data_IF_761760117671
#
_entry.id   IF_761760117671
#
_cell.length_a   1.000
_cell.length_b   1.000
_cell.length_c   1.000
_cell.angle_alpha   90.00
_cell.angle_beta   90.00
_cell.angle_gamma   90.00
#
_symmetry.space_group_name_H-M   'P 1'
#
loop_
_entity.id
_entity.type
_entity.pdbx_description
1 polymer ?
#
# COMPACT_ATOMS: atom_id res chain seq x y z
N UNK A 1 23.57 -17.84 -18.28
CA UNK A 1 23.11 -17.08 -17.24
C UNK A 1 23.71 -17.91 -16.00
N UNK A 2 23.57 -17.56 -14.79
CA UNK A 2 23.36 -18.57 -13.64
C UNK A 2 22.35 -19.00 -13.16
N UNK A 3 21.92 -20.13 -13.59
CA UNK A 3 20.47 -21.25 -13.77
C UNK A 3 20.75 -22.47 -12.30
N UNK A 4 19.82 -22.69 -12.33
CA UNK A 4 19.61 -23.95 -11.00
C UNK A 4 20.24 -25.30 -11.69
N UNK A 5 20.21 -25.91 -12.94
CA UNK A 5 20.57 -26.47 -13.34
C UNK A 5 22.25 -26.28 -13.82
N UNK A 6 22.45 -25.45 -13.72
CA UNK A 6 24.53 -24.91 -13.82
C UNK A 6 25.07 -25.34 -12.59
N UNK A 7 23.96 -24.70 -11.25
CA UNK A 7 24.60 -24.56 -10.32
C UNK A 7 24.57 -26.21 -9.56
N UNK A 8 23.85 -26.87 -10.02
CA UNK A 8 23.55 -28.33 -9.43
C UNK A 8 24.46 -29.41 -9.89
N UNK A 9 25.39 -28.96 -11.37
CA UNK A 9 26.30 -29.66 -11.82
C UNK A 9 27.80 -29.19 -11.16
N UNK A 10 27.96 -28.82 -10.24
CA UNK A 10 29.43 -27.95 -9.79
C UNK A 10 29.25 -28.57 -8.40
N UNK A 11 30.66 -29.16 -7.96
CA UNK A 11 30.81 -29.38 -6.61
C UNK A 11 31.07 -28.56 -5.58
N UNK A 12 31.12 -28.66 -4.21
CA UNK A 12 31.16 -27.67 -2.96
C UNK A 12 31.77 -26.61 -3.00
N UNK A 13 33.04 -27.29 -3.66
CA UNK A 13 34.07 -26.07 -3.67
C UNK A 13 34.17 -25.12 -4.77
N UNK A 14 33.81 -25.39 -5.94
CA UNK A 14 33.39 -24.71 -7.19
C UNK A 14 32.11 -23.93 -6.77
N UNK A 15 31.45 -24.32 -6.06
CA UNK A 15 30.02 -23.09 -5.73
C UNK A 15 30.73 -22.10 -4.43
N UNK A 16 31.55 -22.48 -3.56
CA UNK A 16 32.18 -21.54 -2.84
C UNK A 16 33.08 -20.59 -3.39
N UNK A 17 33.57 -21.25 -4.40
CA UNK A 17 34.84 -20.02 -5.35
C UNK A 17 33.77 -19.13 -6.08
N UNK A 18 32.54 -19.45 -6.72
CA UNK A 18 31.67 -18.98 -7.18
C UNK A 18 31.09 -17.73 -6.47
N UNK A 19 30.57 -18.61 -5.17
CA UNK A 19 30.14 -17.67 -4.40
C UNK A 19 30.83 -16.04 -3.99
N UNK A 20 32.35 -16.57 -3.67
CA UNK A 20 33.26 -15.48 -3.07
C UNK A 20 33.52 -14.94 -4.24
N UNK A 21 33.70 -14.96 -5.53
CA UNK A 21 33.73 -14.10 -6.90
C UNK A 21 32.36 -13.44 -7.26
N UNK A 22 31.54 -14.10 -7.04
CA UNK A 22 29.92 -13.02 -6.80
C UNK A 22 30.26 -11.98 -6.20
N UNK A 23 30.11 -12.81 -4.87
CA UNK A 23 30.59 -11.55 -3.78
C UNK A 23 31.45 -10.44 -4.12
N UNK A 24 32.74 -10.36 -4.32
CA UNK A 24 34.05 -9.67 -4.30
C UNK A 24 32.80 -8.95 -5.49
N UNK A 25 32.68 -8.91 -6.66
CA UNK A 25 32.47 -8.94 -8.09
C UNK A 25 31.07 -7.44 -7.60
N UNK A 26 30.53 -8.10 -6.36
CA UNK A 26 29.28 -7.56 -5.99
C UNK A 26 29.87 -6.06 -5.24
N UNK A 27 30.31 -6.72 -4.26
CA UNK A 27 31.14 -5.50 -3.31
C UNK A 27 32.04 -4.60 -3.94
N UNK A 28 32.89 -4.62 -5.19
CA UNK A 28 33.31 -3.68 -5.61
C UNK A 28 32.21 -2.78 -6.45
N UNK A 29 30.79 -3.46 -6.95
CA UNK A 29 29.74 -2.60 -7.72
C UNK A 29 28.99 -1.70 -6.84
N UNK A 30 28.83 -2.51 -5.46
CA UNK A 30 27.94 -2.30 -4.53
C UNK A 30 28.46 -1.28 -3.38
N UNK A 31 29.24 0.06 -3.32
CA UNK A 31 29.82 0.66 -2.39
C UNK A 31 28.61 1.54 -1.56
N UNK A 32 28.89 2.08 -0.83
CA UNK A 32 28.24 2.88 0.66
C UNK A 32 27.26 4.41 -0.32
N UNK A 33 28.62 4.64 -1.60
CA UNK A 33 28.32 6.32 -2.59
C UNK A 33 26.99 5.53 -3.33
N UNK A 34 27.00 4.63 -3.74
CA UNK A 34 26.02 3.40 -4.66
C UNK A 34 24.34 4.72 -4.59
N UNK A 35 23.97 5.59 -5.90
CA UNK A 35 22.58 5.87 -6.36
C UNK A 35 22.07 5.15 -6.41
N UNK A 36 20.62 5.33 -6.23
CA UNK A 36 19.30 4.76 -6.42
C UNK A 36 19.09 4.89 -8.03
N UNK A 37 19.62 5.97 -8.27
CA UNK A 37 19.69 6.09 -9.81
C UNK A 37 20.39 5.46 -10.99
N UNK A 38 21.29 4.29 -9.98
CA UNK A 38 21.96 3.65 -11.17
C UNK A 38 21.15 2.30 -11.44
N UNK A 39 19.92 2.19 -10.41
CA UNK A 39 19.16 1.23 -10.43
C UNK A 39 17.58 1.37 -11.38
N UNK A 40 17.45 2.83 -12.32
CA UNK A 40 16.55 2.56 -13.16
C UNK A 40 17.29 2.70 -14.74
N UNK A 41 16.10 2.05 -15.37
CA UNK A 41 16.42 1.57 -16.58
C UNK A 41 17.09 3.31 -17.49
N UNK A 42 17.93 3.45 -17.85
CA UNK A 42 18.57 5.09 -18.48
C UNK A 42 17.70 5.62 -19.50
N UNK A 43 16.90 4.77 -20.50
CA UNK A 43 16.26 5.12 -21.34
C UNK A 43 14.76 5.83 -21.19
N UNK A 44 14.85 7.14 -20.88
CA UNK A 44 13.59 7.91 -21.27
C UNK A 44 12.76 7.98 -22.20
N UNK A 45 11.71 7.18 -22.54
CA UNK A 45 10.85 6.73 -23.18
C UNK A 45 10.09 8.47 -23.90
N UNK A 46 9.20 8.99 -22.69
CA UNK A 46 8.57 9.77 -23.33
C UNK A 46 8.44 10.44 -21.59
N UNK A 47 7.56 11.84 -21.35
CA UNK A 47 7.65 12.73 -20.33
C UNK A 47 6.69 12.03 -19.58
N UNK A 48 6.99 12.01 -18.24
CA UNK A 48 6.17 11.60 -17.10
C UNK A 48 5.09 12.18 -16.48
N UNK A 49 5.39 13.32 -16.81
CA UNK A 49 4.11 14.12 -16.58
C UNK A 49 2.86 14.41 -17.76
N UNK A 50 2.55 14.42 -18.80
CA UNK A 50 1.97 14.15 -19.95
C UNK A 50 1.85 13.01 -21.13
N UNK A 51 2.66 11.94 -20.97
CA UNK A 51 3.17 10.93 -21.98
C UNK A 51 3.38 11.03 -23.59
N UNK A 52 3.73 12.80 -23.28
CA UNK A 52 4.38 12.79 -24.85
C UNK A 52 5.59 12.64 -25.07
N UNK A 53 6.12 12.17 -26.20
CA UNK A 53 7.47 11.29 -26.71
C UNK A 53 8.07 13.11 -27.05
N UNK A 54 7.70 14.08 -27.53
CA UNK A 54 8.30 15.18 -28.24
C UNK A 54 8.87 15.89 -26.47
N UNK A 55 10.32 15.62 -26.29
CA UNK A 55 11.13 16.20 -25.75
C UNK A 55 12.43 16.21 -25.91
N UNK A 56 13.31 17.31 -25.84
CA UNK A 56 14.60 17.30 -25.55
C UNK A 56 15.81 17.49 -24.60
N UNK A 57 16.70 17.23 -25.05
CA UNK A 57 17.77 17.31 -24.01
C UNK A 57 18.00 18.54 -23.40
N UNK A 58 17.81 19.04 -22.01
CA UNK A 58 18.36 20.14 -21.03
C UNK A 58 19.03 20.48 -20.45
N UNK A 59 20.31 19.98 -20.60
CA UNK A 59 21.31 19.93 -19.78
C UNK A 59 21.77 18.91 -18.53
N UNK A 60 22.44 18.95 -18.12
CA UNK A 60 22.56 18.08 -16.89
C UNK A 60 22.53 18.95 -15.39
N UNK A 61 22.07 17.97 -14.14
CA UNK A 61 21.76 18.23 -13.22
C UNK A 61 23.47 18.50 -12.29
N UNK A 62 22.94 18.46 -11.27
CA UNK A 62 24.71 18.93 -10.07
C UNK A 62 25.43 17.61 -9.66
N UNK A 63 24.79 16.26 -10.45
CA UNK A 63 25.22 15.26 -10.16
C UNK A 63 25.44 14.43 -11.56
N UNK A 64 25.44 15.29 -13.01
CA UNK A 64 25.70 14.73 -14.02
C UNK A 64 24.37 14.14 -14.42
N UNK A 65 23.32 14.32 -13.80
CA UNK A 65 22.33 13.50 -14.91
C UNK A 65 21.41 14.40 -15.95
N UNK A 66 21.07 13.81 -17.17
CA UNK A 66 20.50 14.58 -17.88
C UNK A 66 18.81 14.71 -17.64
N UNK A 67 18.96 16.46 -17.79
CA UNK A 67 17.48 16.58 -17.53
C UNK A 67 17.18 16.55 -19.13
N UNK A 68 15.38 16.90 -18.82
CA UNK A 68 14.86 16.86 -20.42
C UNK A 68 13.73 17.89 -20.21
N UNK A 69 13.37 18.41 -21.04
CA UNK A 69 12.27 19.58 -21.42
C UNK A 69 11.48 19.08 -22.41
N UNK A 70 10.24 18.65 -21.66
CA UNK A 70 9.22 18.45 -22.73
C UNK A 70 8.45 19.49 -23.35
N UNK A 71 8.23 19.44 -25.09
CA UNK A 71 7.54 20.61 -25.73
C UNK A 71 6.48 20.46 -25.88
N UNK A 72 5.54 19.33 -25.23
CA UNK A 72 4.16 19.66 -24.93
C UNK A 72 3.95 20.51 -23.78
N UNK A 73 4.05 19.82 -22.60
CA UNK A 73 3.80 20.76 -21.46
C UNK A 73 4.85 21.45 -20.77
N UNK A 74 6.03 21.60 -21.33
CA UNK A 74 6.71 22.71 -20.55
C UNK A 74 7.65 22.29 -19.74
N UNK A 75 6.96 21.11 -19.30
CA UNK A 75 7.81 20.56 -17.70
C UNK A 75 9.48 20.12 -18.06
N UNK A 76 9.95 20.48 -16.81
CA UNK A 76 11.58 19.81 -16.71
C UNK A 76 11.28 18.13 -16.38
N UNK A 77 11.97 17.32 -16.87
CA UNK A 77 11.89 16.00 -15.88
C UNK A 77 13.54 15.23 -16.34
N UNK A 78 14.10 14.28 -15.32
CA UNK A 78 14.80 13.15 -15.41
C UNK A 78 14.70 12.10 -15.43
N UNK A 79 15.41 11.19 -15.82
CA UNK A 79 14.79 9.66 -15.54
C UNK A 79 14.41 9.08 -13.83
N UNK A 80 14.28 9.83 -12.89
CA UNK A 80 14.18 9.38 -11.30
C UNK A 80 12.95 10.49 -11.75
N UNK A 81 12.35 11.24 -12.20
CA UNK A 81 11.15 12.07 -12.28
C UNK A 81 9.73 10.90 -12.14
N UNK A 82 9.10 11.10 -11.07
CA UNK A 82 7.55 10.13 -11.04
C UNK A 82 8.19 9.01 -10.31
N UNK A 83 9.46 8.50 -9.63
CA UNK A 83 9.94 7.67 -9.11
C UNK A 83 9.80 7.94 -7.79
N UNK A 84 9.83 6.46 -6.69
CA UNK A 84 10.06 6.88 -5.59
C UNK A 84 11.54 7.82 -5.15
N UNK A 85 12.37 7.90 -5.91
CA UNK A 85 13.76 8.58 -5.57
C UNK A 85 13.57 9.62 -6.72
N UNK A 86 12.58 10.15 -6.85
CA UNK A 86 12.04 11.53 -7.26
C UNK A 86 12.51 12.31 -5.83
N UNK A 87 13.73 13.89 -6.43
CA UNK A 87 14.21 14.68 -5.48
C UNK A 87 14.48 14.00 -4.03
N UNK A 88 14.98 12.87 -4.01
CA UNK A 88 15.82 12.23 -2.54
C UNK A 88 17.40 12.10 -2.70
N UNK A 89 17.76 11.97 -1.68
CA UNK A 89 18.90 12.91 -1.52
C UNK A 89 19.40 11.72 -0.72
N UNK A 90 18.88 10.68 -0.56
CA UNK A 90 19.09 9.35 0.04
C UNK A 90 19.63 8.38 -0.76
N UNK A 91 20.63 7.42 0.27
CA UNK A 91 21.77 6.76 -1.22
C UNK A 91 20.90 5.32 -0.99
N UNK A 92 21.30 4.45 -2.05
CA UNK A 92 21.07 2.81 -1.71
C UNK A 92 20.72 2.19 -0.32
N UNK A 93 22.17 2.66 -0.10
CA UNK A 93 21.61 1.76 1.35
C UNK A 93 20.90 1.80 2.38
N UNK A 94 20.51 3.40 2.47
CA UNK A 94 19.61 3.79 3.53
C UNK A 94 18.20 3.46 3.04
N UNK A 95 17.78 3.53 1.21
CA UNK A 95 16.61 2.76 1.29
C UNK A 95 16.11 1.63 1.05
N UNK A 96 17.53 0.91 0.94
CA UNK A 96 17.83 -0.54 1.61
C UNK A 96 17.33 -1.08 2.86
N UNK A 97 18.01 -0.43 4.21
CA UNK A 97 17.54 -0.15 5.50
C UNK A 97 16.79 0.02 5.49
N UNK A 98 15.77 1.26 4.89
CA UNK A 98 14.51 2.11 4.97
C UNK A 98 13.71 1.09 4.77
N UNK A 99 13.82 0.37 3.30
CA UNK A 99 12.73 -0.83 3.17
C UNK A 99 12.41 -1.80 4.00
N UNK A 100 13.84 -2.29 4.85
CA UNK A 100 13.65 -3.69 6.30
C UNK A 100 13.01 -3.27 7.42
N UNK A 101 13.50 -1.66 7.57
CA UNK A 101 12.98 -1.59 8.88
C UNK A 101 11.04 -1.23 8.73
N UNK A 102 10.57 -1.47 7.40
CA UNK A 102 9.25 -0.86 7.31
C UNK A 102 8.00 -2.57 7.06
N UNK A 103 9.43 -3.46 6.58
CA UNK A 103 8.74 -4.69 6.47
C UNK A 103 8.84 -5.54 8.00
N UNK A 104 9.59 -5.23 8.78
CA UNK A 104 9.78 -5.42 10.27
C UNK A 104 8.56 -4.89 11.04
N UNK A 105 7.97 -3.35 10.58
CA UNK A 105 7.32 -2.83 11.06
C UNK A 105 8.24 -1.82 12.61
N UNK A 106 9.16 -1.42 12.34
CA UNK A 106 9.75 -0.58 13.25
C UNK A 106 9.19 1.24 12.89
N UNK A 107 9.19 1.23 14.20
CA UNK A 107 8.85 3.04 14.35
C UNK A 107 9.48 3.59 13.41
N UNK A 108 9.17 4.97 13.95
CA UNK A 108 9.92 5.49 13.15
C UNK A 108 10.96 6.22 13.80
N UNK A 109 10.80 6.49 15.13
CA UNK A 109 12.24 6.80 15.99
C UNK A 109 13.15 5.24 15.67
N UNK A 110 12.70 4.09 15.96
CA UNK A 110 13.49 3.05 15.47
C UNK A 110 14.58 3.31 13.94
N UNK A 111 13.68 3.64 13.40
CA UNK A 111 13.71 3.81 11.56
C UNK A 111 14.77 4.89 11.29
N UNK A 112 14.82 6.44 12.58
CA UNK A 112 16.01 7.54 12.40
C UNK A 112 16.94 6.72 12.95
N UNK A 113 17.49 6.17 14.25
CA UNK A 113 18.34 4.78 14.40
C UNK A 113 18.91 4.13 13.39
N UNK A 114 18.17 3.54 12.69
CA UNK A 114 18.89 2.65 11.74
C UNK A 114 19.42 3.55 10.38
N UNK A 115 18.52 4.18 9.82
CA UNK A 115 18.78 5.41 8.48
C UNK A 115 19.82 6.33 8.76
N UNK A 116 20.04 6.79 9.74
CA UNK A 116 20.44 7.70 10.21
C UNK A 116 19.69 9.18 9.79
N UNK A 117 18.69 8.74 9.14
CA UNK A 117 17.41 10.40 8.79
C UNK A 117 17.02 10.70 10.19
N UNK A 118 16.63 12.35 9.38
CA UNK A 118 15.79 13.03 10.62
C UNK A 118 14.33 12.16 10.19
N UNK A 119 13.55 12.18 11.73
CA UNK A 119 11.87 11.85 11.51
C UNK A 119 11.35 12.01 10.43
N UNK A 120 11.14 13.74 9.82
CA UNK A 120 10.51 13.82 8.92
C UNK A 120 10.60 13.15 7.76
N UNK A 121 11.65 12.62 7.77
CA UNK A 121 12.64 12.44 6.23
C UNK A 121 12.02 10.82 6.37
N UNK A 122 12.51 9.88 7.29
CA UNK A 122 11.92 8.83 7.15
C UNK A 122 10.17 8.49 6.61
N UNK A 123 9.74 9.58 7.25
CA UNK A 123 8.27 9.40 7.49
C UNK A 123 7.98 9.68 5.87
N UNK A 124 8.30 10.87 5.30
CA UNK A 124 8.46 11.32 3.64
C UNK A 124 8.51 9.79 3.08
N UNK A 125 9.99 9.13 3.18
CA UNK A 125 10.06 8.06 2.68
C UNK A 125 8.84 6.84 2.62
N UNK A 126 8.16 6.78 3.87
CA UNK A 126 7.56 6.12 4.03
C UNK A 126 6.20 6.47 2.89
N UNK A 127 5.99 7.20 2.61
CA UNK A 127 5.02 7.74 1.85
C UNK A 127 4.87 7.48 0.75
N UNK A 128 6.63 7.59 0.31
CA UNK A 128 6.93 7.54 -1.11
C UNK A 128 6.75 6.21 -0.90
N UNK A 129 7.28 5.17 -0.56
CA UNK A 129 7.40 3.62 -0.56
C UNK A 129 6.30 3.28 -0.84
N UNK A 130 5.15 3.47 0.14
CA UNK A 130 3.99 3.05 0.22
C UNK A 130 2.59 3.37 -1.22
N UNK A 131 3.06 4.74 -1.66
CA UNK A 131 2.67 5.13 -2.42
C UNK A 131 2.49 3.93 -3.99
N UNK A 132 4.35 3.94 -4.33
CA UNK A 132 4.50 3.29 -5.13
C UNK A 132 4.63 2.23 -5.36
N UNK A 133 4.03 1.28 -3.80
CA UNK A 133 3.89 -0.28 -4.14
C UNK A 133 2.32 -0.13 -4.04
N UNK A 134 1.59 0.99 -3.75
CA UNK A 134 0.05 0.54 -4.02
C UNK A 134 -0.04 0.59 -5.42
N UNK A 135 0.40 1.09 -6.10
CA UNK A 135 0.04 1.15 -7.77
C UNK A 135 0.17 -0.48 -8.38
N UNK A 136 0.93 -1.01 -7.85
CA UNK A 136 1.43 -2.90 -8.17
C UNK A 136 0.06 -3.17 -7.47
N UNK A 137 -0.15 -3.04 -6.25
CA UNK A 137 -1.31 -3.96 -5.28
C UNK A 137 -2.72 -3.38 -6.23
N UNK A 138 -2.85 -2.57 -6.84
CA UNK A 138 -4.45 -2.18 -7.41
C UNK A 138 -4.75 -2.77 -8.61
N UNK A 139 -3.72 -3.01 -9.40
CA UNK A 139 -3.77 -3.23 -10.75
C UNK A 139 -4.32 -4.59 -11.05
N UNK A 140 -3.91 -5.22 -10.15
CA UNK A 140 -4.66 -7.20 -10.30
C UNK A 140 -5.92 -7.28 -10.34
N UNK A 141 -6.53 -8.24 -10.94
CA UNK A 141 -8.41 -8.38 -11.00
C UNK A 141 -8.03 -9.84 -9.85
N UNK A 142 -9.13 -10.05 -9.01
CA UNK A 142 -9.58 -10.47 -7.77
C UNK A 142 -10.09 -11.72 -9.05
N UNK A 143 -10.23 -13.39 -8.79
CA UNK A 143 -10.29 -14.24 -9.88
C UNK A 143 -10.68 -15.91 -9.01
N UNK A 144 -11.47 -16.28 -9.66
CA UNK A 144 -12.15 -17.86 -8.70
C UNK A 144 -12.79 -17.69 -7.22
N UNK A 145 -12.56 -18.12 -6.58
CA UNK A 145 -13.20 -18.13 -5.15
C UNK A 145 -13.01 -16.73 -4.82
N UNK A 146 -13.44 -15.63 -4.52
CA UNK A 146 -13.47 -14.01 -4.02
C UNK A 146 -13.84 -14.87 -2.11
N UNK A 147 -13.91 -13.80 -1.44
CA UNK A 147 -13.29 -13.92 0.07
C UNK A 147 -14.03 -12.26 0.17
N UNK A 148 -15.36 -11.92 0.70
CA UNK A 148 -15.84 -10.32 0.98
C UNK A 148 -16.40 -9.91 2.13
N UNK A 149 -15.64 -9.39 2.59
CA UNK A 149 -16.23 -8.66 3.99
C UNK A 149 -16.06 -6.97 3.75
N UNK A 150 -16.29 -5.94 4.46
CA UNK A 150 -16.00 -4.87 5.32
C UNK A 150 -15.63 -4.81 6.83
N UNK A 151 -14.61 -3.89 6.80
CA UNK A 151 -13.75 -4.05 8.09
C UNK A 151 -13.83 -1.96 8.40
N UNK A 152 -14.07 -1.24 9.84
CA UNK A 152 -14.05 -0.36 10.02
C UNK A 152 -13.42 -0.17 10.90
N UNK A 153 -13.00 1.58 10.43
CA UNK A 153 -12.12 2.29 11.86
C UNK A 153 -12.42 3.72 11.70
N UNK A 154 -12.57 3.85 13.41
CA UNK A 154 -12.94 5.52 12.84
C UNK A 154 -12.05 6.88 12.26
N UNK A 155 -12.64 7.58 12.42
CA UNK A 155 -12.30 8.65 11.62
C UNK A 155 -10.94 9.42 12.42
N UNK A 156 -9.99 9.36 12.09
CA UNK A 156 -8.83 10.39 12.40
C UNK A 156 -8.20 11.25 11.96
N UNK A 157 -7.84 12.15 12.37
CA UNK A 157 -8.00 13.58 11.53
C UNK A 157 -6.27 14.31 11.78
N UNK A 158 -5.54 13.46 12.25
CA UNK A 158 -4.26 13.60 12.32
C UNK A 158 -3.40 14.41 11.58
N UNK A 159 -2.69 15.36 11.43
CA UNK A 159 -2.03 16.41 10.99
C UNK A 159 -2.83 17.19 10.26
N UNK A 160 -3.81 17.64 10.77
CA UNK A 160 -4.77 18.73 10.44
C UNK A 160 -4.95 19.62 11.10
N UNK A 161 -4.39 20.50 10.62
CA UNK A 161 -4.40 22.03 11.53
C UNK A 161 -5.49 22.59 12.42
N UNK A 162 -5.52 23.27 12.94
CA UNK A 162 -6.54 23.37 13.93
C UNK A 162 -7.54 24.90 13.06
N UNK A 163 -7.12 25.27 12.19
CA UNK A 163 -7.82 26.29 11.67
C UNK A 163 -8.72 25.76 10.50
N UNK A 164 -8.03 24.27 10.16
CA UNK A 164 -9.06 23.62 9.50
C UNK A 164 -9.81 22.36 9.71
N UNK A 165 -9.50 22.50 11.16
CA UNK A 165 -10.71 21.12 12.29
C UNK A 165 -11.97 21.36 11.91
N UNK A 166 -13.08 20.61 11.52
CA UNK A 166 -14.07 20.24 11.14
C UNK A 166 -14.86 20.08 12.62
N UNK A 167 -13.89 19.74 13.59
CA UNK A 167 -15.03 19.58 15.27
C UNK A 167 -13.63 20.26 16.34
N UNK A 168 -14.67 20.17 17.41
CA UNK A 168 -13.58 20.25 18.60
C UNK A 168 -12.71 18.99 18.92
N UNK A 169 -11.31 19.26 19.69
CA UNK A 169 -10.55 18.40 19.97
C UNK A 169 -11.20 17.47 21.11
N UNK A 170 -10.68 16.18 20.58
CA UNK A 170 -10.97 15.30 21.19
C UNK A 170 -9.89 15.37 22.87
N UNK A 171 -10.68 15.46 24.33
CA UNK A 171 -10.00 15.49 25.27
C UNK A 171 -10.17 14.64 26.07
N UNK A 172 -8.83 14.21 26.56
CA UNK A 172 -8.11 12.70 27.24
C UNK A 172 -8.81 12.52 28.37
N UNK A 173 -9.19 11.27 28.51
CA UNK A 173 -9.76 10.93 29.99
C UNK A 173 -10.74 11.17 30.48
N UNK A 174 -11.87 12.61 29.42
CA UNK A 174 -13.12 13.04 29.81
C UNK A 174 -14.16 12.59 28.23
N UNK A 175 -14.59 11.39 28.57
CA UNK A 175 -15.90 11.14 28.04
C UNK A 175 -16.71 12.15 28.10
N UNK A 176 -16.87 13.26 28.22
CA UNK A 176 -17.16 14.90 27.92
C UNK A 176 -18.14 14.57 26.59
N UNK A 177 -19.57 13.81 26.75
CA UNK A 177 -20.59 13.92 25.56
C UNK A 177 -20.57 15.27 25.69
N UNK A 178 -20.36 16.34 24.77
CA UNK A 178 -20.29 17.14 23.77
C UNK A 178 -22.25 16.79 23.60
N UNK A 179 -23.43 17.57 24.04
CA UNK A 179 -24.65 17.01 23.48
C UNK A 179 -24.74 16.62 22.10
N UNK A 180 -23.78 17.15 21.19
CA UNK A 180 -23.98 16.97 19.71
C UNK A 180 -23.01 15.97 19.01
N UNK A 181 -21.71 15.73 19.92
CA UNK A 181 -20.87 14.85 19.49
C UNK A 181 -20.62 13.41 20.40
N UNK A 182 -22.16 12.96 20.62
CA UNK A 182 -22.16 11.92 21.49
C UNK A 182 -21.32 10.51 20.80
N UNK A 183 -20.47 9.87 21.41
CA UNK A 183 -19.94 9.01 20.65
C UNK A 183 -20.50 7.23 20.64
N UNK A 184 -21.03 7.55 19.14
CA UNK A 184 -22.31 6.89 18.84
C UNK A 184 -21.44 5.16 18.87
N UNK A 185 -22.36 4.48 19.24
CA UNK A 185 -21.68 2.94 19.30
C UNK A 185 -22.23 2.63 18.02
N UNK A 186 -21.40 1.32 17.96
CA UNK A 186 -21.85 0.50 16.51
C UNK A 186 -21.03 1.28 15.33
N UNK A 187 -22.21 0.55 14.04
CA UNK A 187 -21.54 1.53 12.72
C UNK A 187 -22.15 2.54 12.34
N UNK A 188 -21.54 3.87 12.43
CA UNK A 188 -22.11 4.76 12.39
C UNK A 188 -21.31 6.07 11.14
N UNK A 189 -21.62 6.78 10.76
CA UNK A 189 -21.31 7.80 10.09
C UNK A 189 -19.64 8.10 10.08
N UNK A 190 -19.54 8.57 11.78
CA UNK A 190 -18.25 8.82 12.11
C UNK A 190 -16.99 7.59 11.68
N UNK A 191 -17.09 6.54 11.26
CA UNK A 191 -16.55 5.50 10.70
C UNK A 191 -16.43 5.09 9.38
N UNK A 192 -14.85 5.17 8.88
CA UNK A 192 -14.45 4.90 7.64
C UNK A 192 -15.24 3.18 7.62
N UNK A 193 -16.03 2.99 6.37
CA UNK A 193 -15.96 1.35 5.57
C UNK A 193 -14.68 1.27 4.77
N UNK A 194 -13.84 0.07 4.95
CA UNK A 194 -12.89 -0.92 4.47
C UNK A 194 -13.08 -1.88 3.54
N UNK A 195 -13.65 -1.79 2.29
CA UNK A 195 -14.10 -3.06 1.56
C UNK A 195 -13.15 -3.78 1.47
N UNK A 196 -13.37 -5.22 2.26
CA UNK A 196 -11.88 -6.19 2.00
C UNK A 196 -12.40 -7.14 1.02
N UNK A 197 -11.24 -7.90 0.09
CA UNK A 197 -11.78 -8.96 -0.66
C UNK A 197 -10.73 -9.87 -1.08
N UNK A 198 -10.23 -11.05 -0.59
CA UNK A 198 -9.42 -12.15 -1.15
C UNK A 198 -9.67 -13.18 -1.95
N UNK A 199 -8.70 -13.63 -3.14
CA UNK A 199 -9.15 -14.78 -4.08
C UNK A 199 -8.02 -15.77 -3.33
N UNK A 200 -8.77 -16.52 -3.80
CA UNK A 200 -7.71 -18.28 -3.52
C UNK A 200 -5.94 -17.95 -4.03
N UNK A 201 -5.58 -16.84 -4.74
CA UNK A 201 -4.12 -16.84 -5.26
C UNK A 201 -3.90 -15.43 -4.17
N UNK A 202 -4.26 -15.13 -2.92
CA UNK A 202 -3.76 -13.95 -2.05
C UNK A 202 -3.57 -12.75 -3.30
N UNK A 203 -4.70 -12.46 -3.99
CA UNK A 203 -4.80 -11.41 -4.51
C UNK A 203 -5.93 -10.76 -3.49
N UNK A 204 -5.37 -9.58 -3.13
CA UNK A 204 -6.17 -8.86 -2.17
C UNK A 204 -6.70 -7.37 -2.58
N UNK A 205 -7.90 -6.81 -2.11
CA UNK A 205 -8.60 -5.56 -1.81
C UNK A 205 -8.78 -5.40 -0.75
N UNK A 206 -7.82 -4.05 -0.64
CA UNK A 206 -8.26 -3.42 1.02
C UNK A 206 -8.25 -1.91 0.94
N UNK A 207 -9.58 -1.66 0.40
CA UNK A 207 -10.08 -0.55 0.07
C UNK A 207 -10.64 0.24 0.75
N UNK A 208 -10.75 1.92 0.72
CA UNK A 208 -11.43 2.86 1.61
C UNK A 208 -12.67 3.03 0.84
N UNK A 209 -13.63 2.41 1.14
CA UNK A 209 -15.32 2.48 0.07
C UNK A 209 -16.12 4.10 0.52
N UNK A 210 -16.07 4.64 1.74
CA UNK A 210 -16.50 5.43 2.15
C UNK A 210 -16.47 6.08 3.72
N UNK A 211 -17.63 6.22 3.66
CA UNK A 211 -17.87 6.44 5.35
C UNK A 211 -19.48 6.02 5.98
N UNK A 212 -19.40 5.34 7.16
CA UNK A 212 -20.80 4.98 7.70
C UNK A 212 -21.13 3.16 7.39
N UNK A 213 -22.11 2.49 7.09
CA UNK A 213 -22.17 1.07 7.22
C UNK A 213 -22.50 0.95 5.71
N UNK A 214 -21.99 -0.75 5.57
CA UNK A 214 -21.55 -1.18 4.11
C UNK A 214 -22.54 -0.58 3.29
N UNK A 215 -22.89 -0.81 2.30
CA UNK A 215 -23.79 -0.56 0.95
C UNK A 215 -23.40 -0.91 -0.42
N UNK A 216 -24.14 -1.59 -1.10
CA UNK A 216 -24.13 -2.13 -2.50
C UNK A 216 -23.05 -1.09 -3.14
N UNK A 217 -23.65 0.20 -3.13
CA UNK A 217 -22.86 1.14 -4.34
C UNK A 217 -21.48 1.17 -3.94
N UNK A 218 -21.12 0.65 -2.36
CA UNK A 218 -19.59 0.99 -1.88
C UNK A 218 -18.87 -0.14 -2.28
N UNK A 219 -19.58 -1.70 -2.62
CA UNK A 219 -19.09 -2.75 -3.32
C UNK A 219 -18.82 -2.21 -5.00
N UNK A 220 -19.80 -1.96 -5.52
CA UNK A 220 -19.91 -1.67 -6.78
C UNK A 220 -19.22 -0.17 -7.66
N UNK A 221 -18.01 0.44 -6.59
CA UNK A 221 -16.77 1.12 -6.89
C UNK A 221 -15.92 0.32 -7.39
N UNK A 222 -15.79 -0.79 -6.82
CA UNK A 222 -14.66 -2.06 -7.28
C UNK A 222 -14.95 -3.10 -8.53
N UNK A 223 -16.14 -2.91 -8.56
CA UNK A 223 -16.96 -4.45 -10.00
C UNK A 223 -15.21 -5.01 -11.00
N UNK A 224 -14.79 -3.26 -11.37
CA UNK A 224 -13.59 -3.97 -12.16
C UNK A 224 -12.61 -4.86 -11.59
N UNK A 225 -12.38 -5.25 -10.73
CA UNK A 225 -11.12 -5.37 -9.90
C UNK A 225 -11.61 -7.47 -9.48
N UNK A 226 -12.86 -7.22 -9.96
CA UNK A 226 -13.56 -9.13 -10.14
C UNK A 226 -13.47 -9.74 -11.75
N UNK A 227 -12.91 -10.59 -11.63
CA UNK A 227 -13.27 -11.34 -12.96
C UNK A 227 -14.62 -11.70 -12.95
N UNK A 228 -14.92 -11.90 -14.23
CA UNK A 228 -16.36 -12.17 -14.71
C UNK A 228 -17.26 -13.54 -13.64
N UNK A 229 -16.25 -14.60 -13.85
CA UNK A 229 -16.51 -15.83 -13.17
C UNK A 229 -16.25 -16.24 -11.77
N UNK A 230 -16.07 -15.01 -10.92
CA UNK A 230 -15.98 -15.05 -9.32
C UNK A 230 -17.24 -15.63 -9.06
N UNK A 231 -16.63 -16.21 -7.69
CA UNK A 231 -17.87 -17.17 -6.89
C UNK A 231 -17.38 -16.11 -5.55
N UNK A 232 -18.33 -15.04 -5.04
CA UNK A 232 -18.26 -14.64 -3.98
C UNK A 232 -18.83 -15.36 -2.55
N UNK A 233 -17.74 -15.40 -2.23
CA UNK A 233 -18.01 -15.82 -0.24
C UNK A 233 -18.10 -15.26 0.91
N UNK A 234 -19.37 -15.16 1.46
CA UNK A 234 -19.85 -14.00 2.34
C UNK A 234 -20.47 -14.39 3.20
N UNK A 235 -20.54 -13.25 4.47
CA UNK A 235 -21.57 -13.81 5.66
C UNK A 235 -23.29 -13.69 5.36
N UNK A 236 -23.22 -13.29 4.24
CA UNK A 236 -25.16 -13.30 3.71
C UNK A 236 -25.56 -11.34 3.97
N UNK A 237 -24.72 -10.68 4.32
CA UNK A 237 -25.26 -9.03 4.66
C UNK A 237 -25.29 -8.94 3.00
N UNK A 238 -26.67 -8.11 3.48
CA UNK A 238 -27.60 -8.05 2.06
C UNK A 238 -26.81 -6.77 1.13
N UNK A 239 -25.95 -6.02 1.39
CA UNK A 239 -25.15 -5.17 0.56
C UNK A 239 -24.36 -6.08 -0.54
N UNK A 240 -23.67 -7.35 0.36
CA UNK A 240 -22.86 -8.19 -0.39
C UNK A 240 -23.43 -9.06 -1.69
N UNK A 241 -24.67 -9.44 -0.87
CA UNK A 241 -25.55 -10.66 -1.59
C UNK A 241 -26.16 -9.28 -2.64
N UNK A 242 -27.15 -8.39 -2.60
CA UNK A 242 -27.27 -7.51 -3.98
C UNK A 242 -25.59 -7.05 -4.89
N UNK A 243 -25.03 -6.56 -4.71
CA UNK A 243 -23.75 -6.69 -5.46
C UNK A 243 -23.86 -7.98 -6.22
N UNK A 244 -23.48 -8.66 -5.66
CA UNK A 244 -23.12 -10.27 -6.49
C UNK A 244 -24.50 -10.72 -7.15
N UNK A 245 -25.46 -10.34 -7.11
CA UNK A 245 -26.77 -10.41 -8.09
C UNK A 245 -26.70 -9.35 -8.97
N UNK A 246 -26.37 -8.21 -8.55
CA UNK A 246 -26.25 -7.28 -9.78
C UNK A 246 -25.26 -7.45 -10.86
N UNK A 247 -24.36 -7.97 -10.41
CA UNK A 247 -22.84 -8.17 -11.41
C UNK A 247 -22.84 -9.86 -11.71
N UNK A 248 -23.77 -10.24 -11.47
CA UNK A 248 -23.92 -11.91 -11.88
C UNK A 248 -23.19 -12.95 -11.24
N UNK A 249 -22.06 -12.32 -10.31
CA UNK A 249 -21.72 -13.50 -9.83
C UNK A 249 -22.56 -14.61 -9.44
N UNK A 250 -21.79 -15.56 -8.98
CA UNK A 250 -21.92 -17.02 -8.17
C UNK A 250 -21.98 -16.53 -6.91
N UNK A 251 -22.74 -17.28 -5.89
CA UNK A 251 -22.79 -16.91 -4.61
C UNK A 251 -22.63 -17.58 -3.80
N UNK A 252 -21.65 -17.68 -2.71
CA UNK A 252 -21.71 -19.03 -1.43
C UNK A 252 -21.67 -18.49 -0.53
N UNK A 253 -23.00 -18.70 0.24
CA UNK A 253 -23.35 -17.49 1.40
C UNK A 253 -22.80 -18.50 2.75
N UNK A 254 -22.72 -17.99 3.73
CA UNK A 254 -21.76 -18.79 5.14
C UNK A 254 -23.46 -18.37 5.66
N UNK A 255 -24.19 -19.17 5.74
CA UNK A 255 -25.82 -19.17 6.42
C UNK A 255 -25.44 -19.65 7.46
N UNK A 256 -25.89 -19.00 8.89
CA UNK A 256 -25.78 -18.87 10.49
C UNK A 256 -26.98 -19.94 10.35
N UNK A 257 -26.71 -20.91 11.36
CA UNK A 257 -27.58 -22.07 11.66
C UNK A 257 -28.16 -21.80 12.59
N UNK A 258 -29.53 -21.82 13.32
CA UNK A 258 -30.00 -21.44 14.37
C UNK A 258 -29.59 -22.75 15.68
N UNK A 259 -29.09 -22.01 17.01
CA UNK A 259 -27.91 -22.96 17.54
C UNK A 259 -26.70 -24.14 17.33
N UNK A 260 -26.44 -23.54 16.22
CA UNK A 260 -25.31 -23.79 15.74
C UNK A 260 -24.16 -22.82 15.56
N UNK A 261 -22.67 -22.50 15.60
CA UNK A 261 -22.04 -22.14 15.24
C UNK A 261 -21.73 -22.46 13.88
N UNK A 262 -21.64 -21.99 12.86
CA UNK A 262 -21.27 -22.19 11.49
C UNK A 262 -20.24 -21.48 11.24
N UNK A 263 -19.18 -21.64 10.34
CA UNK A 263 -18.22 -21.09 10.09
C UNK A 263 -17.57 -20.85 8.55
N UNK A 264 -18.80 -21.91 7.96
CA UNK A 264 -18.19 -22.57 6.91
C UNK A 264 -19.61 -22.72 5.52
N UNK A 265 -19.43 -22.08 4.81
CA UNK A 265 -20.66 -22.30 3.96
C UNK A 265 -21.02 -23.92 2.98
N UNK A 266 -21.66 -24.18 2.45
CA UNK A 266 -22.00 -25.36 2.25
C UNK A 266 -21.41 -25.92 1.19
N UNK A 267 -19.86 -25.40 0.11
CA UNK A 267 -19.08 -26.14 -0.17
C UNK A 267 -17.68 -25.52 0.22
N UNK A 268 -17.72 -25.83 2.23
CA UNK A 268 -16.62 -25.62 2.67
C UNK A 268 -15.76 -24.36 2.91
N UNK A 269 -16.35 -23.06 2.17
CA UNK A 269 -15.60 -22.18 2.23
C UNK A 269 -15.54 -21.25 3.46
N UNK A 270 -14.70 -20.44 4.00
CA UNK A 270 -15.35 -19.46 5.16
C UNK A 270 -14.11 -18.28 5.34
N UNK A 271 -14.44 -17.27 5.49
CA UNK A 271 -14.25 -15.76 6.10
C UNK A 271 -12.95 -15.85 6.54
N UNK A 272 -12.25 -17.18 6.92
CA UNK A 272 -10.78 -17.10 8.15
C UNK A 272 -9.60 -16.01 7.33
N UNK A 273 -9.50 -15.85 6.11
CA UNK A 273 -8.13 -14.92 5.90
C UNK A 273 -8.95 -13.76 5.95
N UNK A 274 -10.08 -13.17 5.60
CA UNK A 274 -10.57 -11.90 5.30
C UNK A 274 -10.48 -11.44 7.16
N UNK A 275 -10.76 -11.91 7.84
CA UNK A 275 -10.90 -12.00 9.31
C UNK A 275 -9.53 -11.78 9.96
N UNK A 276 -8.94 -12.56 9.62
CA UNK A 276 -7.05 -12.40 10.00
C UNK A 276 -6.58 -11.27 8.97
N UNK A 277 -6.39 -11.10 8.20
CA UNK A 277 -6.74 -9.72 7.47
C UNK A 277 -6.98 -8.01 8.19
N UNK A 278 -8.50 -8.79 8.59
CA UNK A 278 -8.62 -7.66 9.75
C UNK A 278 -8.02 -7.10 10.91
N UNK A 279 -8.08 -8.64 11.00
CA UNK A 279 -7.34 -8.79 12.60
C UNK A 279 -5.69 -7.86 12.52
N UNK A 280 -5.24 -8.20 11.63
CA UNK A 280 -3.55 -7.43 11.22
C UNK A 280 -3.83 -5.58 10.88
N UNK A 281 -5.06 -5.59 9.90
CA UNK A 281 -5.44 -4.25 10.29
C UNK A 281 -5.47 -3.61 11.80
N UNK A 282 -6.21 -4.16 12.27
CA UNK A 282 -6.18 -3.46 13.99
C UNK A 282 -5.13 -3.58 14.61
N UNK A 283 -4.35 -4.59 13.93
CA UNK A 283 -2.70 -4.70 15.17
C UNK A 283 -2.34 -3.18 14.47
N UNK A 284 -1.95 -3.16 13.31
CA UNK A 284 -1.33 -1.97 12.51
C UNK A 284 -2.01 -0.29 12.91
N UNK A 285 -3.52 -0.14 13.13
CA UNK A 285 -3.80 0.68 13.63
C UNK A 285 -3.34 1.07 15.29
N UNK A 286 -3.28 -0.62 15.98
CA UNK A 286 -3.08 0.17 17.60
C UNK A 286 -1.56 0.51 17.24
N UNK A 287 -0.23 -0.04 16.80
CA UNK A 287 1.17 0.13 16.24
C UNK A 287 1.03 1.31 16.05
N UNK A 288 0.49 1.99 14.87
CA UNK A 288 0.81 3.56 14.88
C UNK A 288 -0.16 4.47 15.89
N UNK A 289 -0.84 4.12 16.52
CA UNK A 289 -1.93 4.95 17.56
C UNK A 289 -2.92 5.78 16.82
N UNK A 290 -3.34 5.07 15.88
CA UNK A 290 -4.03 5.80 14.40
C UNK A 290 -3.40 6.20 13.17
N UNK A 291 -3.88 5.90 12.54
CA UNK A 291 -3.29 6.39 11.33
C UNK A 291 -4.38 7.71 10.82
N UNK A 292 -3.94 8.82 10.22
CA UNK A 292 -4.92 9.98 9.52
C UNK A 292 -5.68 9.34 8.08
N UNK A 293 -7.06 9.52 8.48
CA UNK A 293 -7.59 8.75 7.26
C UNK A 293 -6.91 9.52 5.79
N UNK A 294 -6.31 10.76 5.89
CA UNK A 294 -5.89 11.19 4.81
C UNK A 294 -4.90 10.45 3.89
N UNK A 295 -4.14 9.81 5.07
CA UNK A 295 -3.31 8.89 4.31
C UNK A 295 -3.56 7.30 4.18
N UNK A 296 -4.80 6.98 5.17
CA UNK A 296 -4.69 5.29 5.29
C UNK A 296 -4.47 4.34 4.05
N UNK A 297 -5.06 4.49 3.13
CA UNK A 297 -5.18 4.22 1.77
C UNK A 297 -3.73 3.67 1.49
N UNK A 298 -2.47 4.72 1.62
CA UNK A 298 -1.22 3.79 1.53
C UNK A 298 -0.78 3.26 2.53
N UNK A 299 -1.44 2.80 3.18
CA UNK A 299 -1.23 2.23 4.97
C UNK A 299 -1.71 0.77 4.67
N UNK A 300 -3.28 0.89 3.86
CA UNK A 300 -3.77 -0.16 3.64
C UNK A 300 -2.64 -1.16 2.42
N UNK A 301 -3.05 -0.52 1.53
CA UNK A 301 -2.21 -1.26 0.57
C UNK A 301 -0.80 -1.76 1.29
N UNK A 302 -0.04 -1.14 1.82
CA UNK A 302 1.42 -1.71 1.98
C UNK A 302 1.18 -2.61 3.09
N UNK A 303 0.06 -2.78 3.89
CA UNK A 303 -0.50 -4.00 4.89
C UNK A 303 -0.40 -5.64 3.85
N UNK A 304 -0.96 -5.20 2.23
CA UNK A 304 -2.18 -5.76 1.30
C UNK A 304 -0.39 -6.29 1.06
N UNK A 305 0.54 -5.36 0.98
CA UNK A 305 1.79 -6.41 -0.19
C UNK A 305 2.51 -6.52 1.19
N UNK A 306 2.84 -6.50 2.47
CA UNK A 306 3.15 -7.18 3.39
C UNK A 306 2.70 -8.71 3.85
N UNK A 307 1.67 -8.45 3.57
CA UNK A 307 0.68 -9.84 3.31
C UNK A 307 1.42 -10.89 2.04
N UNK A 308 0.90 -10.16 1.49
CA UNK A 308 1.58 -11.29 0.18
C UNK A 308 3.22 -11.52 -0.08
N UNK A 309 3.83 -10.73 0.70
CA UNK A 309 5.20 -10.89 0.47
C UNK A 309 5.48 -11.51 1.76
N UNK A 310 5.15 -11.97 3.06
CA UNK A 310 4.71 -12.96 3.60
C UNK A 310 4.64 -14.77 2.94
N UNK A 311 3.65 -14.27 2.15
CA UNK A 311 3.04 -15.69 1.59
C UNK A 311 4.19 -16.27 0.32
N UNK A 312 4.38 -15.49 -0.38
CA UNK A 312 4.91 -15.93 -1.59
C UNK A 312 6.31 -16.30 -1.75
N UNK A 313 7.02 -15.02 -0.66
CA UNK A 313 9.08 -14.81 -0.67
C UNK A 313 9.26 -14.92 0.68
N UNK A 314 10.38 -15.95 -0.12
CA UNK A 314 11.45 -16.09 1.18
C UNK A 314 11.74 -15.20 2.06
N UNK A 315 11.88 -15.17 3.26
CA UNK A 315 12.30 -13.93 3.96
C UNK A 315 13.83 -13.03 3.46
N UNK A 316 14.62 -14.12 3.15
CA UNK A 316 16.09 -13.32 2.76
C UNK A 316 15.92 -12.44 1.60
N UNK A 317 14.89 -12.71 0.92
CA UNK A 317 14.79 -11.84 -0.60
C UNK A 317 13.52 -10.97 -0.81
N UNK A 318 12.75 -10.99 0.41
CA UNK A 318 11.58 -9.75 0.62
C UNK A 318 12.52 -8.35 0.43
N UNK A 319 13.23 -8.07 1.28
CA UNK A 319 13.62 -7.10 1.03
C UNK A 319 14.34 -6.31 -0.23
N UNK A 320 14.90 -6.96 -1.37
CA UNK A 320 15.57 -6.74 -2.67
C UNK A 320 14.29 -6.47 -3.33
N UNK A 321 13.11 -7.75 -3.35
CA UNK A 321 12.16 -7.83 -4.21
C UNK A 321 10.93 -6.77 -3.49
N UNK A 322 10.97 -6.07 -2.31
CA UNK A 322 10.80 -4.73 -2.08
C UNK A 322 10.86 -3.64 -2.61
N UNK A 323 12.34 -3.34 -2.55
CA UNK A 323 13.16 -2.38 -3.20
C UNK A 323 12.68 -2.63 -4.64
N UNK A 324 12.72 -3.62 -5.41
CA UNK A 324 12.49 -4.01 -6.60
C UNK A 324 10.91 -3.25 -7.40
N UNK A 325 10.28 -3.93 -6.78
CA UNK A 325 8.50 -3.14 -7.18
C UNK A 325 8.72 -2.14 -6.63
N UNK A 326 8.95 -1.18 -5.80
CA UNK A 326 9.19 0.08 -5.21
C UNK A 326 9.37 1.13 -6.57
N UNK A 327 10.24 0.96 -6.48
CA UNK A 327 11.59 1.23 -7.77
C UNK A 327 10.54 1.40 -9.27
N UNK A 328 10.17 0.72 -9.31
CA UNK A 328 8.89 0.34 -10.70
C UNK A 328 8.11 1.16 -10.80
N UNK A 329 7.21 1.67 -9.35
CA UNK A 329 6.33 2.26 -8.53
C UNK A 329 6.41 3.61 -9.44
N UNK A 330 4.67 4.17 -9.46
CA UNK A 330 5.37 5.55 -9.95
C UNK A 330 4.63 6.36 -8.79
N UNK A 331 5.18 7.37 -8.48
CA UNK A 331 5.03 8.55 -7.96
C UNK A 331 4.97 9.70 -8.34
N UNK A 332 3.62 10.56 -8.65
CA UNK A 332 3.14 11.86 -8.90
C UNK A 332 3.52 12.75 -7.63
N UNK A 333 3.77 12.77 -6.66
CA UNK A 333 3.53 14.11 -5.63
C UNK A 333 4.94 14.25 -5.18
N UNK A 334 5.39 15.39 -4.70
CA UNK A 334 6.57 15.67 -3.87
C UNK A 334 6.21 16.16 -2.19
N UNK A 335 7.05 15.73 -1.54
CA UNK A 335 7.01 15.39 -0.03
C UNK A 335 6.56 16.76 0.66
N UNK A 336 6.41 17.87 -0.42
CA UNK A 336 5.23 19.06 0.21
C UNK A 336 3.99 19.08 0.11
N UNK A 337 3.65 18.06 -0.95
CA UNK A 337 1.93 17.70 -1.10
C UNK A 337 1.81 16.49 0.04
N UNK A 338 2.50 15.73 0.95
CA UNK A 338 2.04 14.79 1.67
C UNK A 338 0.81 15.33 2.41
N UNK A 339 1.06 15.86 3.63
CA UNK A 339 -0.10 16.60 4.26
C UNK A 339 -0.66 17.58 3.96
N UNK A 340 -1.19 17.46 2.33
CA UNK A 340 -1.86 18.26 1.62
C UNK A 340 -2.65 17.72 0.77
N UNK A 341 -2.79 16.17 1.17
CA UNK A 341 -3.82 15.22 0.53
C UNK A 341 -4.71 15.22 0.09
N UNK A 342 -5.90 15.52 -0.55
CA UNK A 342 -7.42 15.23 -0.19
C UNK A 342 -8.08 14.21 0.68
N UNK A 343 -8.88 14.44 1.57
CA UNK A 343 -9.66 13.71 2.24
C UNK A 343 -10.37 12.67 1.37
N UNK A 344 -10.04 11.12 1.94
CA UNK A 344 -10.49 10.31 0.60
C UNK A 344 -12.07 10.11 0.89
N UNK A 345 -12.81 11.26 1.99
CA UNK A 345 -14.02 11.20 2.54
C UNK A 345 -14.41 12.82 2.60
N UNK A 346 -15.46 13.18 2.73
CA UNK A 346 -16.14 14.38 2.73
C UNK A 346 -16.05 14.29 4.45
N UNK A 347 -15.48 14.86 5.50
CA UNK A 347 -15.64 14.90 7.17
C UNK A 347 -16.37 16.40 7.02
N UNK A 348 -16.23 17.04 6.13
CA UNK A 348 -16.90 18.49 6.95
C UNK A 348 -18.42 18.65 6.97
N UNK A 349 -19.03 18.07 5.95
CA UNK A 349 -20.25 17.37 6.22
C UNK A 349 -20.80 16.91 7.31
N UNK A 350 -20.24 15.53 7.55
CA UNK A 350 -20.08 15.02 8.96
C UNK A 350 -20.05 15.52 10.48
N UNK A 351 -20.24 17.21 10.06
CA UNK A 351 -19.76 17.78 11.40
C UNK A 351 -20.41 19.12 11.48
N UNK A 352 -21.03 19.21 10.44
CA UNK A 352 -22.23 20.73 10.23
C UNK A 352 -23.02 20.68 10.71
N UNK A 353 -23.48 19.73 12.45
CA UNK A 353 -24.78 19.58 13.01
C UNK A 353 -24.33 19.94 14.46
#
# INVERSE_FOLDING_TARGET
MINETFLNHLKPVELEFIQAFIYKLTSDKITLDTTNSENIESTVSHCPHCGSFHFVKNGFNKKHRQKYLCRNCGKIFSDTTNTIFSHTRSHYHTWTTFIACELNQMTLEQEVVATGKSKTTCFHMRHKLYAAIGAHIRNTPLKGIVKIDSTFTGINLKGMKAKNMPRISKVRGKSKTDANHKHKRGINSHKVCIVTAIDEWDTMLFEIAGNGAESTEKYQKYVERFDKDCTIVSDGKQAILEFASNNQFQKDTIRPKPNQKNYTSRNGNSLGEVNQLHQEFKQMIKHYHGVSIRHLQHYLDWLVFRKQMKYQIKAEARKTKAYMLAMKGSVSFVTKDICSFELPIDVFTLYQN
#
